data_IF_381180982468
#
_entry.id   IF_381180982468
#
_cell.length_a   1.000
_cell.length_b   1.000
_cell.length_c   1.000
_cell.angle_alpha   90.00
_cell.angle_beta   90.00
_cell.angle_gamma   90.00
#
_symmetry.space_group_name_H-M   'P 1'
#
loop_
_entity.id
_entity.type
_entity.pdbx_description
1 polymer ?
#
# COMPACT_ATOMS: atom_id res chain seq x y z
N UNK A 1 12.15 -80.25 3.37
CA UNK A 1 12.01 -79.31 1.93
C UNK A 1 11.31 -78.11 2.66
N UNK A 2 9.98 -78.18 3.14
CA UNK A 2 9.13 -77.15 4.08
C UNK A 2 9.95 -76.03 4.38
N UNK A 3 10.75 -76.61 5.94
CA UNK A 3 11.37 -75.58 6.08
C UNK A 3 12.36 -74.41 5.78
N UNK A 4 13.03 -75.08 4.74
CA UNK A 4 14.50 -74.94 4.05
C UNK A 4 13.28 -73.52 2.83
N UNK A 5 12.38 -73.85 2.55
CA UNK A 5 11.69 -72.74 1.60
C UNK A 5 11.43 -71.21 2.27
N UNK A 6 10.83 -71.70 3.68
CA UNK A 6 10.09 -70.36 4.52
C UNK A 6 11.40 -69.47 4.92
N UNK A 7 12.55 -70.36 5.29
CA UNK A 7 13.71 -69.65 5.25
C UNK A 7 14.48 -68.62 4.09
N UNK A 8 14.35 -69.17 2.89
CA UNK A 8 14.33 -68.48 1.69
C UNK A 8 13.27 -67.12 1.52
N UNK A 9 12.47 -67.47 1.24
CA UNK A 9 11.31 -66.20 1.26
C UNK A 9 11.66 -64.86 2.41
N UNK A 10 11.97 -65.89 4.17
CA UNK A 10 12.15 -64.71 4.75
C UNK A 10 13.23 -63.94 4.14
N UNK A 11 14.68 -64.45 3.91
CA UNK A 11 16.05 -63.77 3.17
C UNK A 11 15.86 -62.89 2.47
N UNK A 12 14.37 -62.82 1.51
CA UNK A 12 14.51 -62.22 0.59
C UNK A 12 13.48 -61.18 0.75
N UNK A 13 12.60 -61.50 1.59
CA UNK A 13 11.73 -59.93 2.09
C UNK A 13 13.03 -59.07 2.69
N UNK A 14 13.65 -59.98 3.72
CA UNK A 14 14.75 -58.68 4.29
C UNK A 14 15.70 -57.81 3.12
N UNK A 15 15.95 -58.59 2.26
CA UNK A 15 16.98 -58.30 1.13
C UNK A 15 16.47 -57.22 0.71
N UNK A 16 14.83 -57.07 0.29
CA UNK A 16 14.02 -56.39 -0.46
C UNK A 16 13.64 -55.36 0.53
N UNK A 17 13.72 -55.29 2.20
CA UNK A 17 13.39 -53.95 2.49
C UNK A 17 14.98 -53.38 3.09
N UNK A 18 15.78 -53.95 3.10
CA UNK A 18 16.90 -53.63 2.40
C UNK A 18 17.29 -52.59 1.97
N UNK A 19 17.58 -52.65 0.53
CA UNK A 19 17.06 -52.36 -0.64
C UNK A 19 16.52 -50.83 -0.27
N UNK A 20 14.87 -51.20 -0.28
CA UNK A 20 14.20 -50.06 0.07
C UNK A 20 14.39 -48.88 0.91
N UNK A 21 15.58 -49.26 2.15
CA UNK A 21 16.16 -48.38 3.05
C UNK A 21 17.07 -47.48 2.73
N UNK A 22 17.75 -48.25 1.80
CA UNK A 22 19.24 -47.68 1.11
C UNK A 22 18.55 -46.49 -0.34
N UNK A 23 17.42 -46.66 -0.81
CA UNK A 23 17.05 -45.94 -1.70
C UNK A 23 16.11 -44.84 -0.66
N UNK A 24 16.19 -44.40 0.23
CA UNK A 24 15.36 -43.73 0.76
C UNK A 24 16.09 -43.07 2.11
N UNK A 25 17.40 -43.41 2.38
CA UNK A 25 18.46 -42.94 2.53
C UNK A 25 18.94 -42.37 1.73
N UNK A 26 19.48 -42.58 0.24
CA UNK A 26 19.88 -41.75 -0.99
C UNK A 26 19.20 -40.85 -1.49
N UNK A 27 17.65 -40.94 -1.07
CA UNK A 27 16.72 -39.47 -1.84
C UNK A 27 16.95 -38.53 -0.26
N UNK A 28 17.27 -38.67 0.67
CA UNK A 28 17.17 -37.58 1.56
C UNK A 28 18.46 -37.04 1.50
N UNK A 29 19.60 -38.05 1.40
CA UNK A 29 20.87 -37.17 1.08
C UNK A 29 20.72 -36.39 -0.08
N UNK A 30 19.84 -36.30 -1.11
CA UNK A 30 20.39 -35.57 -2.22
C UNK A 30 19.08 -34.48 -1.69
N UNK A 31 18.32 -34.79 -1.20
CA UNK A 31 17.13 -33.36 -0.41
C UNK A 31 17.96 -32.48 0.90
N UNK A 32 18.53 -33.07 1.71
CA UNK A 32 19.89 -32.09 2.47
C UNK A 32 20.75 -31.54 1.43
N UNK A 33 21.15 -31.71 0.46
CA UNK A 33 21.88 -31.13 -0.68
C UNK A 33 21.58 -29.94 -1.21
N UNK A 34 20.71 -30.34 -1.68
CA UNK A 34 19.92 -29.57 -2.06
C UNK A 34 19.40 -27.90 -1.39
N UNK A 35 18.58 -28.33 -0.37
CA UNK A 35 18.19 -27.68 0.64
C UNK A 35 20.03 -26.89 1.23
N UNK A 36 21.13 -27.30 1.12
CA UNK A 36 22.17 -26.17 1.63
C UNK A 36 22.76 -25.45 0.33
N UNK A 37 22.42 -25.82 -1.07
CA UNK A 37 22.39 -24.72 -1.91
C UNK A 37 20.84 -23.81 -1.89
N UNK A 38 19.81 -24.39 -1.37
CA UNK A 38 19.40 -23.00 -1.23
C UNK A 38 19.98 -22.04 0.05
N UNK A 39 20.35 -22.75 0.66
CA UNK A 39 21.06 -21.83 2.05
C UNK A 39 21.94 -20.66 1.42
N UNK A 40 22.81 -21.35 0.60
CA UNK A 40 23.78 -20.69 0.12
C UNK A 40 23.22 -19.41 -0.60
N UNK A 41 22.33 -19.66 -1.96
CA UNK A 41 21.48 -18.70 -2.27
C UNK A 41 20.76 -17.52 -1.45
N UNK A 42 20.48 -17.58 0.03
CA UNK A 42 19.56 -17.21 0.82
C UNK A 42 20.72 -16.45 1.17
N UNK A 43 21.76 -16.77 1.68
CA UNK A 43 22.83 -15.97 2.61
C UNK A 43 23.52 -14.64 1.46
N UNK A 44 23.43 -15.27 -0.14
CA UNK A 44 24.05 -14.28 -0.75
C UNK A 44 22.94 -13.16 -0.84
N UNK A 45 21.76 -13.41 -0.93
CA UNK A 45 20.75 -12.83 -1.24
C UNK A 45 21.06 -11.84 -0.31
N UNK A 46 20.88 -12.12 0.80
CA UNK A 46 21.02 -11.30 2.19
C UNK A 46 22.46 -10.27 2.50
N UNK A 47 23.01 -10.28 2.06
CA UNK A 47 24.41 -9.75 1.63
C UNK A 47 24.11 -8.93 0.65
N UNK A 48 23.48 -9.32 -0.42
CA UNK A 48 23.01 -7.93 -1.23
C UNK A 48 22.33 -6.88 -0.63
N UNK A 49 21.06 -7.33 0.19
CA UNK A 49 20.15 -6.75 0.65
C UNK A 49 20.89 -5.41 1.84
N UNK A 50 22.14 -6.28 2.53
CA UNK A 50 22.66 -5.26 3.42
C UNK A 50 23.54 -4.51 2.58
N UNK A 51 24.17 -4.38 1.03
CA UNK A 51 24.67 -3.66 0.62
C UNK A 51 24.19 -2.47 0.24
N UNK A 52 22.94 -2.57 0.07
CA UNK A 52 21.72 -1.94 -0.71
C UNK A 52 21.30 -0.88 0.32
N UNK A 53 21.25 -1.48 1.08
CA UNK A 53 20.55 -0.62 2.84
C UNK A 53 21.91 0.25 2.78
N UNK A 54 23.35 0.08 2.75
CA UNK A 54 24.23 0.52 3.06
C UNK A 54 24.76 1.30 1.99
N UNK A 55 24.40 1.24 0.57
CA UNK A 55 24.27 2.95 -0.01
C UNK A 55 23.48 3.53 -0.10
N UNK A 56 22.15 2.88 0.44
CA UNK A 56 21.00 4.19 0.05
C UNK A 56 21.15 4.69 1.64
N UNK A 57 21.53 4.80 3.00
CA UNK A 57 22.22 5.54 3.91
C UNK A 57 23.10 6.81 3.40
N UNK A 58 23.89 5.91 2.87
CA UNK A 58 25.38 7.09 2.55
C UNK A 58 24.47 8.06 1.51
N UNK A 59 23.71 7.66 0.19
CA UNK A 59 22.94 8.41 -0.44
C UNK A 59 22.42 8.93 -0.26
N UNK A 60 21.25 8.89 1.29
CA UNK A 60 20.41 9.82 2.04
C UNK A 60 21.60 11.44 2.71
N UNK A 61 22.37 10.42 3.60
CA UNK A 61 23.67 11.55 3.75
C UNK A 61 24.29 13.11 2.92
N UNK A 62 24.37 12.22 2.15
CA UNK A 62 24.73 12.85 0.88
C UNK A 62 24.13 14.20 0.18
N UNK A 63 22.57 13.70 -0.15
CA UNK A 63 21.43 14.31 -0.16
C UNK A 63 21.25 14.93 1.08
N UNK A 64 20.96 15.13 2.31
CA UNK A 64 20.67 15.71 3.28
C UNK A 64 21.88 17.18 3.34
N UNK A 65 23.08 16.58 3.44
CA UNK A 65 24.24 17.35 2.99
C UNK A 65 23.76 18.32 1.86
N UNK A 66 23.51 18.46 1.06
CA UNK A 66 23.49 19.35 0.02
C UNK A 66 21.93 19.96 -0.22
N UNK A 67 20.87 19.12 0.48
CA UNK A 67 19.73 19.86 1.08
C UNK A 67 20.55 21.19 2.26
N UNK A 68 21.12 20.72 3.32
CA UNK A 68 21.60 21.75 3.98
C UNK A 68 22.66 22.58 3.43
N UNK A 69 23.35 22.39 2.69
CA UNK A 69 24.47 23.73 1.71
C UNK A 69 23.47 24.67 1.36
N UNK A 70 22.48 23.91 0.46
CA UNK A 70 21.24 25.13 -0.45
C UNK A 70 20.40 25.99 0.71
N UNK A 71 19.80 25.23 1.68
CA UNK A 71 19.29 26.07 2.33
C UNK A 71 20.28 27.06 3.26
N UNK A 72 21.50 26.66 3.63
CA UNK A 72 22.34 27.75 4.03
C UNK A 72 22.80 29.08 2.62
N UNK A 73 22.75 28.90 1.91
CA UNK A 73 22.83 30.05 0.39
C UNK A 73 21.32 30.48 -0.31
N UNK A 74 20.39 29.61 0.45
CA UNK A 74 18.84 30.66 0.38
C UNK A 74 18.70 31.58 1.52
N UNK A 75 18.82 31.08 3.00
CA UNK A 75 19.23 32.18 4.22
C UNK A 75 19.98 33.11 3.71
N UNK A 76 21.17 33.08 3.34
CA UNK A 76 21.91 34.78 2.62
C UNK A 76 20.99 35.02 1.81
N UNK A 77 20.70 34.61 0.49
CA UNK A 77 19.81 35.51 -0.16
C UNK A 77 18.79 35.98 -0.06
N UNK A 78 18.02 35.55 1.37
CA UNK A 78 16.89 36.00 1.83
C UNK A 78 17.40 37.09 2.72
N UNK A 79 18.53 37.31 3.86
CA UNK A 79 19.01 37.98 4.73
C UNK A 79 19.55 39.48 3.94
N UNK A 80 19.89 39.24 2.66
CA UNK A 80 20.47 40.10 1.25
C UNK A 80 19.07 40.96 1.19
N UNK A 81 17.93 39.81 0.40
CA UNK A 81 16.67 40.75 -0.02
C UNK A 81 15.96 41.57 1.11
N UNK A 82 15.82 41.13 2.70
CA UNK A 82 16.15 41.97 3.65
C UNK A 82 16.45 43.58 3.74
N UNK A 83 17.64 43.25 4.01
CA UNK A 83 18.36 44.62 3.87
C UNK A 83 17.83 45.20 2.61
N UNK A 84 17.66 44.89 1.74
CA UNK A 84 17.27 45.67 0.34
C UNK A 84 16.10 46.10 0.76
N UNK A 85 15.24 45.41 0.97
CA UNK A 85 14.28 46.22 1.38
C UNK A 85 13.91 47.20 2.32
N UNK A 86 14.71 47.05 3.68
CA UNK A 86 14.67 47.93 4.86
C UNK A 86 15.43 49.48 3.94
N UNK A 87 16.43 49.32 3.34
CA UNK A 87 16.93 50.35 2.03
C UNK A 87 15.85 50.88 1.71
N UNK A 88 14.93 50.58 0.78
CA UNK A 88 13.94 50.76 -0.36
C UNK A 88 12.97 51.88 1.02
N UNK A 89 12.47 51.06 1.76
CA UNK A 89 11.41 51.42 3.00
C UNK A 89 12.29 53.04 3.67
N UNK A 90 13.48 52.97 4.26
CA UNK A 90 14.06 54.24 4.02
C UNK A 90 14.00 55.20 3.28
N UNK A 91 14.08 54.97 2.13
CA UNK A 91 13.88 55.66 0.82
C UNK A 91 12.74 56.03 0.91
N UNK A 92 11.46 55.78 0.50
CA UNK A 92 10.23 55.78 0.65
C UNK A 92 10.01 56.77 1.65
N UNK A 93 10.11 56.49 3.28
CA UNK A 93 9.99 57.08 4.04
C UNK A 93 10.92 58.64 4.39
N UNK A 94 11.64 59.00 3.44
CA UNK A 94 12.07 60.78 2.71
C UNK A 94 11.38 61.22 1.92
N UNK A 95 10.41 60.20 1.18
CA UNK A 95 9.74 60.63 0.41
C UNK A 95 7.83 61.28 0.68
N UNK A 96 7.84 60.70 1.87
CA UNK A 96 6.28 61.14 2.23
C UNK A 96 6.52 62.62 3.22
N UNK A 97 7.73 62.86 3.21
CA UNK A 97 7.24 64.52 3.85
C UNK A 97 7.48 65.57 2.44
N UNK A 98 6.97 65.26 1.52
CA UNK A 98 6.46 65.71 0.38
C UNK A 98 4.84 66.09 -0.46
N UNK A 99 3.97 65.42 0.58
CA UNK A 99 2.68 65.47 0.25
C UNK A 99 1.72 66.20 1.40
N UNK A 100 2.34 66.77 2.30
CA UNK A 100 1.45 68.25 3.08
C UNK A 100 1.12 69.21 2.19
N UNK A 101 1.59 69.49 0.86
CA UNK A 101 1.78 70.79 0.22
C UNK A 101 0.33 70.72 -1.43
N UNK A 102 -0.28 69.60 -1.06
CA UNK A 102 -1.38 69.38 -2.60
C UNK A 102 -2.31 69.04 -2.02
N UNK A 103 -2.88 69.10 -1.15
CA UNK A 103 -4.02 69.34 -0.55
C UNK A 103 -5.45 70.15 -0.16
N UNK A 104 -5.08 71.19 -1.49
CA UNK A 104 -6.22 72.15 -1.81
C UNK A 104 -6.64 71.86 -3.17
N UNK A 105 -7.29 71.81 -3.52
CA UNK A 105 -7.97 71.49 -5.36
C UNK A 105 -7.80 70.38 -5.42
N UNK A 106 -8.91 69.60 -5.62
CA UNK A 106 -10.05 69.30 -6.94
C UNK A 106 -10.62 67.99 -6.72
N UNK A 107 -12.41 68.38 -6.65
CA UNK A 107 -12.81 67.36 -6.49
C UNK A 107 -13.04 66.78 -7.67
N UNK A 108 -12.76 65.50 -7.65
CA UNK A 108 -12.89 64.49 -9.24
C UNK A 108 -13.05 62.87 -8.86
N UNK A 109 -13.62 62.38 -8.71
CA UNK A 109 -14.37 61.31 -9.31
C UNK A 109 -12.91 60.13 -9.22
N UNK A 110 -12.13 59.32 -8.30
CA UNK A 110 -11.72 58.15 -9.35
C UNK A 110 -12.18 56.43 -8.83
N UNK A 111 -12.95 56.25 -9.44
CA UNK A 111 -13.41 55.05 -9.52
C UNK A 111 -11.94 54.02 -8.69
N UNK A 112 -12.63 53.34 -7.81
CA UNK A 112 -11.60 52.40 -7.20
C UNK A 112 -12.10 50.92 -7.47
N UNK A 113 -10.71 51.27 -8.48
CA UNK A 113 -10.81 49.65 -9.43
C UNK A 113 -9.30 49.03 -9.27
N UNK A 114 -9.78 48.24 -7.88
CA UNK A 114 -9.03 47.47 -7.52
C UNK A 114 -9.68 46.40 -6.39
N UNK A 115 -10.53 45.54 -7.11
CA UNK A 115 -11.18 44.52 -6.00
C UNK A 115 -9.71 43.46 -5.96
N UNK A 116 -9.28 43.64 -5.34
CA UNK A 116 -8.56 42.70 -4.76
C UNK A 116 -9.13 41.55 -4.51
N UNK A 117 -9.34 40.23 -5.35
CA UNK A 117 -9.59 39.33 -5.49
C UNK A 117 -8.76 38.66 -4.38
N UNK A 118 -9.37 38.44 -3.14
CA UNK A 118 -8.86 37.40 -2.00
C UNK A 118 -8.49 36.63 -2.34
N UNK A 119 -7.78 35.68 -2.49
CA UNK A 119 -7.34 34.20 -3.12
C UNK A 119 -7.75 33.84 -1.67
N UNK A 120 -7.89 32.90 -1.64
CA UNK A 120 -8.19 31.87 -0.60
C UNK A 120 -6.97 31.63 0.18
N UNK A 121 -7.10 31.69 1.21
CA UNK A 121 -6.03 31.35 2.56
C UNK A 121 -5.52 30.33 1.82
N UNK A 122 -3.79 30.05 1.51
CA UNK A 122 -2.96 29.39 1.04
C UNK A 122 -3.66 28.00 2.68
N UNK A 123 -4.54 27.11 2.29
CA UNK A 123 -4.20 25.78 2.65
C UNK A 123 -2.90 25.13 2.82
N UNK A 124 -2.65 24.02 4.04
CA UNK A 124 -1.01 23.71 3.90
C UNK A 124 -1.52 22.77 3.04
N UNK A 125 -0.06 22.42 2.30
CA UNK A 125 0.26 21.44 1.04
C UNK A 125 -0.23 20.07 1.94
N UNK A 126 -1.14 19.32 1.16
CA UNK A 126 -1.28 17.46 1.90
C UNK A 126 -0.16 16.93 1.79
N UNK A 127 0.25 16.17 2.87
CA UNK A 127 1.26 15.43 2.67
C UNK A 127 1.42 14.23 1.08
N UNK A 128 2.26 14.00 1.16
CA UNK A 128 2.47 12.98 0.02
C UNK A 128 2.11 11.48 0.16
N UNK A 129 1.45 11.11 -0.29
CA UNK A 129 0.92 9.58 0.10
C UNK A 129 1.70 8.75 -0.66
N UNK A 130 2.74 8.30 0.13
CA UNK A 130 3.73 7.43 0.08
C UNK A 130 3.35 6.23 0.52
N UNK A 131 3.37 4.97 0.35
CA UNK A 131 2.81 3.34 0.50
C UNK A 131 3.12 2.75 1.51
N UNK A 132 2.48 2.69 2.81
CA UNK A 132 2.66 2.09 4.33
C UNK A 132 3.65 3.11 5.13
N UNK A 133 3.39 4.40 5.23
CA UNK A 133 4.47 4.77 5.52
C UNK A 133 4.09 6.72 5.37
N UNK A 134 3.62 6.86 6.66
CA UNK A 134 2.97 8.44 7.01
C UNK A 134 1.62 8.39 7.53
N UNK A 135 0.96 9.06 6.35
CA UNK A 135 -0.33 9.00 6.57
C UNK A 135 -1.53 8.32 6.30
N UNK A 136 -2.07 8.03 7.09
CA UNK A 136 -3.43 7.13 6.65
C UNK A 136 -4.16 7.68 5.28
N UNK A 137 -4.63 6.73 4.27
CA UNK A 137 -5.20 7.22 3.26
C UNK A 137 -6.63 8.06 3.52
N UNK A 138 -7.39 7.54 4.49
CA UNK A 138 -8.72 8.42 4.75
C UNK A 138 -8.41 9.69 4.69
N UNK A 139 -7.43 9.72 5.78
CA UNK A 139 -7.21 11.81 6.71
C UNK A 139 -6.37 11.85 5.48
N UNK A 140 -5.81 11.53 4.53
CA UNK A 140 -4.92 12.12 3.35
C UNK A 140 -6.35 12.64 2.21
N UNK A 141 -6.98 11.64 1.84
CA UNK A 141 -8.45 11.47 0.94
C UNK A 141 -9.02 12.83 1.51
N UNK A 142 -9.56 13.00 2.45
CA UNK A 142 -10.19 14.13 3.25
C UNK A 142 -9.10 15.03 3.15
N UNK A 143 -8.09 15.32 3.40
CA UNK A 143 -7.58 16.64 3.09
C UNK A 143 -7.10 16.65 1.60
N UNK A 144 -7.14 15.88 0.71
CA UNK A 144 -7.21 16.22 -0.64
C UNK A 144 -8.78 16.92 -0.95
N UNK A 145 -9.80 16.23 -0.57
CA UNK A 145 -10.91 16.46 -1.16
C UNK A 145 -11.20 18.58 -0.18
N UNK A 146 -10.54 18.80 0.88
CA UNK A 146 -10.47 19.97 1.20
C UNK A 146 -10.17 20.46 0.46
N UNK A 147 -8.55 20.37 -0.34
CA UNK A 147 -8.06 20.70 -0.61
C UNK A 147 -8.50 21.76 -2.08
N UNK A 148 -9.27 20.82 -2.98
CA UNK A 148 -9.97 21.03 -3.61
C UNK A 148 -11.00 21.83 -3.92
N UNK A 149 -11.78 21.85 -2.66
CA UNK A 149 -12.95 22.72 -2.39
C UNK A 149 -12.42 24.08 -2.19
N UNK A 150 -11.71 24.33 -1.32
CA UNK A 150 -11.17 25.32 -0.60
C UNK A 150 -10.21 26.42 -1.83
N UNK A 151 -9.71 25.53 -2.73
CA UNK A 151 -8.85 26.04 -3.50
C UNK A 151 -9.24 25.99 -4.83
N UNK A 152 -10.74 25.75 -5.17
CA UNK A 152 -11.48 25.60 -6.06
C UNK A 152 -11.40 26.80 -7.53
N UNK A 153 -10.73 27.85 -6.73
CA UNK A 153 -10.40 29.60 -7.54
C UNK A 153 -8.94 28.70 -8.42
N UNK A 154 -7.70 27.70 -7.62
CA UNK A 154 -6.45 27.59 -8.11
C UNK A 154 -6.69 26.82 -8.78
N UNK A 155 -7.73 25.75 -8.83
CA UNK A 155 -7.77 23.87 -9.54
C UNK A 155 -9.28 24.01 -10.50
N UNK A 156 -8.97 25.02 -11.66
CA UNK A 156 -10.08 25.86 -12.63
C UNK A 156 -11.10 24.39 -13.98
N UNK A 157 -9.06 23.33 -14.02
CA UNK A 157 -9.84 22.37 -15.25
C UNK A 157 -9.73 21.15 -14.71
N UNK A 158 -10.52 20.40 -15.34
CA UNK A 158 -9.88 18.77 -14.34
C UNK A 158 -8.42 18.33 -14.51
N UNK A 159 -7.93 18.78 -15.80
CA UNK A 159 -6.37 18.39 -16.28
C UNK A 159 -5.34 19.24 -14.49
N UNK A 160 -5.67 20.39 -14.51
CA UNK A 160 -5.06 21.20 -13.37
C UNK A 160 -5.13 20.72 -12.25
N UNK A 161 -6.60 20.17 -11.59
CA UNK A 161 -6.78 18.95 -10.24
C UNK A 161 -5.80 17.70 -10.37
N UNK A 162 -6.27 17.34 -11.75
CA UNK A 162 -5.54 15.48 -11.62
C UNK A 162 -3.99 16.07 -11.31
N UNK A 163 -3.01 16.88 -12.36
CA UNK A 163 -2.11 16.82 -12.20
C UNK A 163 -1.55 17.57 -10.23
N UNK A 164 -2.16 18.53 -9.71
CA UNK A 164 -2.07 18.73 -8.14
C UNK A 164 -2.04 17.35 -7.79
N UNK A 165 -3.40 16.59 -7.98
CA UNK A 165 -3.48 15.36 -7.49
C UNK A 165 -2.08 14.07 -7.52
N UNK A 166 -1.68 14.11 -8.79
CA UNK A 166 -0.46 13.39 -8.82
C UNK A 166 0.76 13.74 -8.54
N UNK A 167 0.72 15.17 -8.15
CA UNK A 167 2.47 16.05 -7.61
C UNK A 167 1.85 15.31 -5.85
N UNK A 168 0.61 15.15 -5.21
CA UNK A 168 0.72 14.55 -3.98
C UNK A 168 0.65 13.10 -3.74
N UNK A 169 0.68 12.58 -5.00
CA UNK A 169 1.37 11.12 -4.44
C UNK A 169 2.95 10.95 -4.93
N UNK A 170 3.72 9.56 -4.44
CA UNK A 170 5.08 9.08 -4.35
C UNK A 170 4.93 7.84 -4.57
N UNK A 171 6.00 7.03 -4.79
CA UNK A 171 6.33 5.66 -5.00
C UNK A 171 5.19 5.08 -6.06
N UNK A 172 5.11 3.82 -4.93
CA UNK A 172 3.71 2.67 -5.52
C UNK A 172 2.49 3.62 -6.33
N UNK A 173 2.09 3.94 -4.87
CA UNK A 173 0.77 5.13 -5.40
C UNK A 173 0.92 6.11 -6.98
N UNK A 174 2.09 6.61 -6.58
CA UNK A 174 2.57 7.28 -8.15
C UNK A 174 2.41 6.58 -9.60
N UNK A 175 3.24 5.55 -9.59
CA UNK A 175 3.20 4.74 -10.37
C UNK A 175 2.04 3.76 -10.97
N UNK A 176 0.81 3.77 -9.50
CA UNK A 176 -0.44 3.03 -10.01
C UNK A 176 -1.24 3.82 -11.05
N UNK A 177 -1.27 5.08 -10.04
CA UNK A 177 -2.18 6.07 -10.50
C UNK A 177 -1.35 6.53 -12.15
N UNK A 178 -0.69 6.37 -12.34
CA UNK A 178 -0.12 6.99 -13.91
C UNK A 178 0.01 5.49 -14.54
N UNK A 179 0.20 4.52 -14.27
CA UNK A 179 -0.54 3.40 -15.17
C UNK A 179 -2.13 3.89 -15.46
N UNK A 180 -3.00 3.86 -14.26
CA UNK A 180 -4.26 3.90 -14.24
C UNK A 180 -4.69 4.30 -15.61
N UNK A 181 -4.21 5.80 -15.34
CA UNK A 181 -4.47 7.18 -16.40
C UNK A 181 -3.67 6.91 -17.83
N UNK A 182 -3.23 5.81 -18.13
CA UNK A 182 -2.64 5.51 -19.46
C UNK A 182 -3.61 4.58 -20.07
N UNK A 183 -3.80 3.51 -19.35
CA UNK A 183 -4.57 2.28 -19.45
C UNK A 183 -5.33 2.80 -20.48
N UNK A 184 -5.65 2.05 -21.15
CA UNK A 184 -6.80 2.48 -22.72
C UNK A 184 -8.16 2.16 -22.88
N UNK A 185 -7.90 0.21 -22.13
CA UNK A 185 -9.46 -0.80 -21.70
C UNK A 185 -10.03 -0.12 -20.65
N UNK A 186 -9.47 0.32 -19.74
CA UNK A 186 -10.54 0.72 -18.74
C UNK A 186 -10.92 1.80 -18.99
N UNK A 187 -11.76 2.04 -18.08
CA UNK A 187 -12.38 3.03 -17.43
C UNK A 187 -11.93 4.87 -17.59
N UNK A 188 -11.85 5.57 -18.52
CA UNK A 188 -11.41 6.68 -18.16
C UNK A 188 -11.26 7.03 -17.28
N UNK A 189 -9.94 7.34 -16.05
CA UNK A 189 -10.50 8.74 -15.01
C UNK A 189 -9.91 10.16 -15.91
N UNK A 190 -11.22 10.48 -15.70
CA UNK A 190 -11.47 12.21 -16.11
C UNK A 190 -11.35 13.52 -15.38
N UNK A 191 -11.19 13.01 -14.39
CA UNK A 191 -11.29 14.26 -13.07
C UNK A 191 -10.63 13.13 -11.53
N UNK A 192 -10.56 14.06 -10.73
CA UNK A 192 -10.14 13.48 -9.02
C UNK A 192 -11.34 13.04 -8.66
N UNK A 193 -12.45 12.81 -8.72
CA UNK A 193 -13.24 11.89 -7.89
C UNK A 193 -13.19 10.58 -8.40
N UNK A 194 -12.95 10.18 -9.66
CA UNK A 194 -12.25 8.91 -10.13
C UNK A 194 -10.98 8.37 -9.94
N UNK A 195 -10.24 9.61 -9.75
CA UNK A 195 -8.79 9.03 -9.23
C UNK A 195 -8.90 9.39 -7.91
N UNK A 196 -9.45 9.69 -6.92
CA UNK A 196 -9.87 9.51 -5.45
C UNK A 196 -10.46 7.80 -5.37
N UNK A 197 -11.63 7.35 -6.06
CA UNK A 197 -12.07 6.65 -6.07
C UNK A 197 -11.24 5.02 -6.51
N UNK A 198 -10.04 5.54 -7.70
CA UNK A 198 -9.12 4.11 -8.26
C UNK A 198 -8.16 3.82 -7.07
N UNK A 199 -7.85 5.07 -6.24
CA UNK A 199 -7.08 5.16 -5.26
C UNK A 199 -7.26 4.34 -4.18
N UNK A 200 -8.58 5.09 -3.32
CA UNK A 200 -9.41 4.41 -2.78
C UNK A 200 -9.56 2.67 -2.52
N UNK A 201 -9.83 2.50 -4.12
CA UNK A 201 -9.58 0.54 -4.10
C UNK A 201 -8.86 -0.16 -3.85
N UNK A 202 -7.46 0.48 -4.11
CA UNK A 202 -6.44 0.07 -3.74
C UNK A 202 -5.51 0.39 -2.34
N UNK A 203 -5.09 1.75 -2.03
CA UNK A 203 -4.88 1.73 -1.20
C UNK A 203 -5.80 1.97 0.44
N UNK A 204 -7.05 1.81 0.47
CA UNK A 204 -8.07 1.88 1.49
C UNK A 204 -8.27 0.88 2.26
N UNK A 205 -7.64 -0.14 3.17
CA UNK A 205 -8.32 -1.11 3.84
C UNK A 205 -9.76 -0.92 3.87
N UNK A 206 -10.59 -2.04 3.28
CA UNK A 206 -11.55 -1.72 4.10
C UNK A 206 -12.11 -1.92 5.35
N UNK A 207 -13.16 -0.78 5.85
CA UNK A 207 -13.50 -1.19 6.94
C UNK A 207 -14.15 -2.43 6.35
N UNK A 208 -13.71 -3.49 8.12
CA UNK A 208 -14.99 -4.67 8.39
C UNK A 208 -15.91 -4.17 9.13
N UNK A 209 -16.62 -3.44 8.54
CA UNK A 209 -18.04 -3.37 9.14
C UNK A 209 -19.10 -4.78 9.42
N UNK A 210 -18.65 -4.98 10.31
CA UNK A 210 -19.01 -6.37 10.23
C UNK A 210 -19.63 -6.52 12.02
N UNK A 211 -20.86 -7.24 11.84
CA UNK A 211 -21.93 -7.02 13.34
C UNK A 211 -20.55 -8.69 14.16
N UNK A 212 -20.20 -9.73 13.33
CA UNK A 212 -19.63 -10.65 13.90
C UNK A 212 -18.37 -10.68 14.55
N UNK A 213 -18.57 -10.46 16.21
CA UNK A 213 -17.57 -10.69 16.93
C UNK A 213 -16.05 -11.10 16.76
N UNK A 214 -16.10 -12.03 15.99
CA UNK A 214 -14.98 -12.65 15.29
C UNK A 214 -14.02 -12.41 14.56
N UNK A 215 -14.63 -11.01 13.79
CA UNK A 215 -14.06 -10.39 12.57
C UNK A 215 -13.28 -9.23 13.12
N UNK A 216 -13.73 -8.88 14.87
CA UNK A 216 -13.49 -7.53 15.24
C UNK A 216 -11.88 -8.02 16.05
N UNK A 217 -11.22 -7.37 15.30
CA UNK A 217 -9.30 -7.57 15.51
C UNK A 217 -8.90 -6.32 16.40
N UNK A 218 -8.11 -6.68 17.53
CA UNK A 218 -7.44 -5.69 18.16
C UNK A 218 -6.55 -4.69 17.06
N UNK A 219 -6.48 -3.41 17.42
CA UNK A 219 -5.66 -2.22 16.77
C UNK A 219 -4.16 -2.71 16.36
N UNK A 220 -3.42 -3.30 15.84
CA UNK A 220 -2.62 -3.45 15.23
C UNK A 220 -2.08 -4.85 14.85
N UNK A 221 -3.43 -5.82 14.28
CA UNK A 221 -2.50 -7.38 14.15
C UNK A 221 -2.82 -6.91 12.44
N UNK A 222 -1.34 -7.27 11.84
CA UNK A 222 -1.16 -6.85 10.85
C UNK A 222 -1.93 -7.73 9.30
N UNK A 223 -2.72 -6.76 8.55
CA UNK A 223 -3.98 -7.34 7.83
C UNK A 223 -2.97 -7.12 6.76
N UNK A 224 -1.83 -6.72 6.31
CA UNK A 224 -1.42 -5.99 5.22
C UNK A 224 -0.81 -7.41 4.57
N UNK A 225 -0.70 -8.58 4.62
CA UNK A 225 -0.23 -9.93 4.02
C UNK A 225 -1.22 -9.78 2.48
N UNK A 226 -2.47 -10.18 3.07
CA UNK A 226 -3.83 -10.32 2.40
C UNK A 226 -3.65 -8.97 1.33
N UNK A 227 -4.09 -7.94 2.03
CA UNK A 227 -4.18 -6.58 0.74
C UNK A 227 -3.47 -5.91 0.14
N UNK A 228 -2.22 -6.63 0.25
CA UNK A 228 -0.94 -6.60 -0.15
C UNK A 228 -1.15 -7.20 -1.63
N UNK A 229 -1.88 -8.88 -1.45
CA UNK A 229 -1.68 -9.67 -1.93
C UNK A 229 -2.82 -9.07 -3.04
N UNK A 230 -3.69 -7.97 -2.58
CA UNK A 230 -4.76 -7.88 -3.61
C UNK A 230 -4.65 -6.38 -3.94
N UNK A 231 -3.60 -5.57 -3.91
CA UNK A 231 -2.93 -4.30 -4.71
C UNK A 231 -1.89 -4.49 -5.81
N UNK A 232 -1.58 -5.98 -5.27
CA UNK A 232 -0.33 -6.79 -6.47
C UNK A 232 -1.32 -7.11 -7.70
N UNK A 233 -2.40 -7.60 -7.39
CA UNK A 233 -3.43 -8.33 -8.25
C UNK A 233 -4.48 -6.86 -9.13
N UNK A 234 -4.61 -6.17 -8.77
CA UNK A 234 -5.17 -4.62 -9.02
C UNK A 234 -3.89 -4.21 -10.02
N UNK A 235 -2.75 -3.97 -9.47
CA UNK A 235 -1.46 -3.49 -10.23
C UNK A 235 -1.74 -4.54 -11.54
N UNK A 236 -1.08 -5.41 -11.40
CA UNK A 236 -1.28 -6.12 -12.53
C UNK A 236 -2.35 -5.98 -13.68
N UNK A 237 -3.80 -6.38 -13.64
CA UNK A 237 -4.79 -6.44 -14.10
C UNK A 237 -4.80 -4.65 -14.76
N UNK A 238 -4.56 -3.59 -14.07
CA UNK A 238 -4.54 -2.71 -14.80
C UNK A 238 -3.07 -2.15 -15.65
N UNK A 239 -1.73 -3.13 -15.44
CA UNK A 239 -0.53 -2.83 -16.29
C UNK A 239 -0.85 -3.89 -17.20
N UNK A 240 -1.74 -4.92 -17.18
CA UNK A 240 -2.03 -6.13 -18.23
C UNK A 240 -3.25 -5.47 -19.46
N UNK A 241 -3.93 -4.28 -19.04
CA UNK A 241 -5.21 -4.06 -19.27
C UNK A 241 -6.22 -5.20 -19.60
N UNK A 242 -6.14 -5.54 -18.50
CA UNK A 242 -7.22 -6.72 -17.68
C UNK A 242 -8.69 -6.05 -18.03
N UNK A 243 -9.85 -6.47 -18.81
CA UNK A 243 -11.23 -6.06 -18.64
C UNK A 243 -11.69 -6.11 -18.02
N UNK A 244 -12.42 -4.97 -16.72
CA UNK A 244 -13.01 -4.60 -15.56
C UNK A 244 -13.96 -6.08 -15.17
N UNK A 245 -14.76 -6.50 -16.22
CA UNK A 245 -15.91 -7.55 -15.93
C UNK A 245 -14.67 -8.88 -15.70
N UNK A 246 -13.53 -9.13 -15.90
CA UNK A 246 -12.68 -10.01 -15.96
C UNK A 246 -12.30 -10.43 -14.13
N UNK A 247 -12.20 -9.02 -13.83
CA UNK A 247 -11.30 -8.94 -12.44
C UNK A 247 -12.22 -9.59 -11.55
N UNK A 248 -13.22 -10.17 -11.21
CA UNK A 248 -13.49 -10.71 -9.95
C UNK A 248 -12.94 -12.36 -10.40
N UNK A 249 -13.29 -12.73 -11.68
CA UNK A 249 -13.08 -14.59 -12.10
C UNK A 249 -11.25 -14.65 -11.89
N UNK A 250 -10.42 -13.21 -12.34
CA UNK A 250 -9.31 -13.28 -12.22
C UNK A 250 -8.58 -13.18 -10.84
N UNK A 251 -9.23 -12.36 -10.04
CA UNK A 251 -8.72 -12.12 -8.66
C UNK A 251 -8.82 -13.52 -7.83
N UNK A 252 -10.06 -14.63 -8.43
CA UNK A 252 -10.11 -15.70 -7.66
C UNK A 252 -9.16 -16.73 -7.72
N UNK A 253 -8.81 -16.96 -9.31
CA UNK A 253 -7.78 -17.63 -9.80
C UNK A 253 -6.45 -17.06 -8.80
N UNK A 254 -6.27 -15.67 -9.00
CA UNK A 254 -5.17 -15.16 -8.45
C UNK A 254 -4.96 -15.59 -6.93
N UNK A 255 -5.56 -15.26 -6.18
CA UNK A 255 -5.82 -15.67 -4.37
C UNK A 255 -5.61 -17.15 -4.35
N UNK A 256 -6.50 -18.05 -4.76
CA UNK A 256 -6.04 -19.33 -5.28
C UNK A 256 -4.85 -19.91 -5.10
N UNK A 257 -4.21 -19.13 -5.98
CA UNK A 257 -3.09 -19.70 -6.78
C UNK A 257 -2.17 -19.05 -5.51
N UNK A 258 -1.92 -18.08 -5.05
CA UNK A 258 -1.32 -16.96 -3.76
C UNK A 258 -1.24 -17.81 -2.63
N UNK A 259 -2.50 -18.01 -2.19
CA UNK A 259 -2.92 -18.53 -1.00
C UNK A 259 -2.85 -19.96 -0.74
N UNK A 260 -2.75 -20.98 -1.36
CA UNK A 260 -2.49 -22.45 -1.56
C UNK A 260 -3.44 -22.80 -0.59
N UNK A 261 -4.73 -21.84 -0.38
CA UNK A 261 -5.94 -22.30 0.72
C UNK A 261 -7.26 -22.53 -0.05
N UNK A 262 -8.08 -23.56 0.30
CA UNK A 262 -9.41 -23.68 -0.25
C UNK A 262 -10.35 -22.22 -0.08
N UNK A 263 -10.08 -21.65 -0.42
CA UNK A 263 -11.08 -19.60 -0.88
C UNK A 263 -12.59 -19.91 -1.00
N UNK A 264 -12.78 -21.56 -1.46
CA UNK A 264 -14.84 -21.98 -1.88
C UNK A 264 -14.57 -21.34 -2.94
N UNK A 265 -16.08 -21.98 -3.91
CA UNK A 265 -16.64 -21.50 -5.19
C UNK A 265 -16.90 -19.57 -5.30
N UNK A 266 -16.29 -18.75 -6.11
CA UNK A 266 -16.75 -17.58 -5.84
C UNK A 266 -18.15 -17.06 -6.60
N UNK A 267 -18.53 -18.62 -7.43
CA UNK A 267 -19.63 -17.82 -8.30
C UNK A 267 -21.13 -17.59 -7.63
N UNK A 268 -20.79 -17.79 -5.88
CA UNK A 268 -22.09 -17.23 -5.22
C UNK A 268 -22.31 -16.17 -4.82
N UNK A 269 -20.92 -15.57 -4.92
CA UNK A 269 -21.02 -13.85 -4.13
C UNK A 269 -21.58 -13.35 -5.33
N UNK A 270 -22.71 -12.08 -4.82
CA UNK A 270 -23.36 -11.15 -5.47
C UNK A 270 -22.46 -10.29 -6.33
N UNK A 271 -23.22 -9.34 -7.35
CA UNK A 271 -22.64 -8.61 -8.20
C UNK A 271 -21.93 -7.51 -7.22
N UNK A 272 -20.69 -7.44 -7.23
CA UNK A 272 -19.88 -6.23 -6.53
C UNK A 272 -19.07 -6.21 -7.04
N UNK A 273 -18.11 -4.95 -6.43
CA UNK A 273 -17.01 -4.90 -7.23
C UNK A 273 -15.83 -5.57 -6.60
N UNK A 274 -14.74 -5.62 -7.65
CA UNK A 274 -13.66 -6.81 -7.05
C UNK A 274 -13.22 -6.33 -5.64
N UNK A 275 -12.98 -5.13 -4.78
CA UNK A 275 -12.62 -4.90 -3.38
C UNK A 275 -13.67 -5.65 -2.46
N UNK A 276 -15.02 -5.55 -2.84
CA UNK A 276 -16.14 -6.15 -2.03
C UNK A 276 -15.51 -7.44 -2.36
N UNK A 277 -15.41 -8.40 -3.23
CA UNK A 277 -15.36 -9.79 -3.34
C UNK A 277 -13.99 -9.99 -2.73
N UNK A 278 -12.61 -9.20 -2.57
CA UNK A 278 -11.35 -9.71 -2.03
C UNK A 278 -11.93 -8.86 -0.27
N UNK A 279 -12.95 -8.29 -0.26
CA UNK A 279 -13.22 -8.19 1.41
C UNK A 279 -13.75 -9.81 1.89
N UNK A 280 -14.64 -10.13 1.11
CA UNK A 280 -15.82 -11.13 1.73
C UNK A 280 -14.38 -12.87 1.78
N UNK A 281 -13.49 -12.25 0.99
CA UNK A 281 -12.64 -13.98 0.73
C UNK A 281 -11.24 -13.30 2.09
N UNK A 282 -11.57 -12.26 2.67
CA UNK A 282 -10.61 -12.06 3.48
C UNK A 282 -11.26 -12.47 4.69
N UNK A 283 -12.79 -12.05 5.20
CA UNK A 283 -13.14 -12.67 6.06
C UNK A 283 -13.29 -13.87 6.47
N UNK A 284 -13.69 -14.49 5.40
CA UNK A 284 -13.95 -16.15 5.19
C UNK A 284 -12.66 -16.75 5.82
N UNK A 285 -11.28 -16.67 5.59
CA UNK A 285 -10.03 -16.36 5.70
C UNK A 285 -9.76 -16.32 7.47
N UNK A 286 -10.11 -15.48 7.55
CA UNK A 286 -10.46 -15.21 8.67
C UNK A 286 -11.43 -16.07 9.49
N UNK A 287 -12.29 -16.28 9.01
CA UNK A 287 -13.15 -17.21 10.01
C UNK A 287 -12.62 -18.75 10.08
N UNK A 288 -12.17 -19.30 9.15
CA UNK A 288 -11.62 -20.30 8.90
C UNK A 288 -10.10 -20.42 9.51
N UNK A 289 -9.66 -19.04 9.84
CA UNK A 289 -8.63 -19.71 11.02
C UNK A 289 -8.67 -19.77 12.42
N UNK A 290 -10.15 -19.14 12.66
CA UNK A 290 -10.95 -19.22 14.14
C UNK A 290 -11.46 -20.31 14.25
N UNK A 291 -12.04 -21.19 13.22
CA UNK A 291 -12.24 -22.49 13.52
C UNK A 291 -11.39 -23.23 13.48
N UNK A 292 -10.04 -23.56 12.98
CA UNK A 292 -8.91 -24.42 12.69
C UNK A 292 -8.37 -24.06 14.39
N UNK A 293 -8.31 -23.20 14.78
CA UNK A 293 -7.64 -22.69 16.17
C UNK A 293 -8.67 -23.31 17.13
N UNK A 294 -9.91 -22.88 17.03
CA UNK A 294 -11.35 -23.42 18.32
C UNK A 294 -11.06 -25.07 18.16
N UNK A 295 -10.70 -25.89 16.95
CA UNK A 295 -10.58 -26.87 16.79
C UNK A 295 -9.26 -27.64 17.47
N UNK A 296 -8.59 -26.84 17.79
CA UNK A 296 -7.48 -27.46 18.30
C UNK A 296 -7.30 -27.88 20.10
N UNK A 297 -7.82 -26.13 20.45
CA UNK A 297 -8.75 -25.94 21.81
C UNK A 297 -9.60 -27.13 22.75
N UNK A 298 -10.64 -27.60 21.47
CA UNK A 298 -11.68 -28.36 22.17
C UNK A 298 -11.23 -29.99 22.50
N UNK A 299 -9.88 -30.10 21.72
CA UNK A 299 -9.41 -31.76 21.54
C UNK A 299 -9.23 -32.18 22.64
N UNK A 300 -9.02 -31.85 24.09
CA UNK A 300 -8.38 -32.50 24.98
C UNK A 300 -9.10 -32.62 26.42
N UNK A 301 -10.61 -32.73 26.00
CA UNK A 301 -11.35 -33.44 27.01
C UNK A 301 -12.10 -34.05 26.99
N UNK A 302 -11.62 -35.64 27.01
CA UNK A 302 -12.44 -36.52 27.81
C UNK A 302 -13.33 -37.42 27.34
N UNK A 303 -12.85 -38.40 26.20
CA UNK A 303 -13.95 -39.74 26.12
C UNK A 303 -13.37 -40.64 27.24
N UNK A 304 -13.96 -40.14 28.31
CA UNK A 304 -14.28 -41.53 29.66
C UNK A 304 -14.95 -42.24 29.04
N UNK A 305 -14.56 -43.73 28.97
CA UNK A 305 -15.13 -44.77 28.63
C UNK A 305 -16.05 -45.00 29.88
N UNK A 306 -17.60 -44.68 29.94
CA UNK A 306 -18.23 -45.50 30.92
C UNK A 306 -19.31 -46.56 30.69
N UNK A 307 -18.51 -47.81 30.60
CA UNK A 307 -19.38 -49.16 30.65
C UNK A 307 -20.22 -48.82 31.13
N UNK A 308 -21.94 -49.88 30.63
CA UNK A 308 -23.10 -49.71 31.52
C UNK A 308 -22.85 -50.94 32.84
N UNK A 309 -23.00 -50.47 33.92
CA UNK A 309 -23.17 -51.01 34.79
C UNK A 309 -24.65 -51.33 35.08
N UNK A 310 -25.26 -52.59 34.77
CA UNK A 310 -26.27 -53.27 35.14
C UNK A 310 -26.96 -53.07 36.18
N UNK A 311 -27.80 -52.99 36.88
CA UNK A 311 -28.83 -53.27 37.68
C UNK A 311 -29.92 -53.01 37.33
#
# INVERSE_FOLDING_TARGET
MASLMDEVESKEKYEKQIAKLNEQLAELGRQLELSKDCNKGWEKYKNQVEKWRNEKRLAEVTRTGKDSARIADLNIQVANQKHHIEDLEKKLGVHDGMYDEIADTTEGTVHSLLEYEVFSSWLPEPPALIDGVGIKFANWRYLMEMKFRENSDHFDTPGSRLAYLISCTSGEAQDQLLTRLRSKILKSITDVPDALEYLEMVFHNPELRSTDVHDFRFPGEDPSSFWRLFRAFVWNAVKHELPGEDWSSKLHEFLQWKLEKDIGDFSSYQEGTSKELAKEVFLRLLRQEWDDNAGLMGGKNGRINGEPVKI
#
